data_IF_523792286332
#
_entry.id   IF_523792286332
#
_cell.length_a   1.000
_cell.length_b   1.000
_cell.length_c   1.000
_cell.angle_alpha   90.00
_cell.angle_beta   90.00
_cell.angle_gamma   90.00
#
_symmetry.space_group_name_H-M   'P 1'
#
loop_
_entity.id
_entity.type
_entity.pdbx_description
1 polymer ?
#
# COMPACT_ATOMS: atom_id res chain seq x y z
N UNK A 1 14.03 0.26 9.17
CA UNK A 1 13.17 -0.48 9.40
C UNK A 1 12.00 -1.03 8.61
N UNK A 2 11.52 -1.98 8.53
CA UNK A 2 10.28 -2.31 7.73
C UNK A 2 9.52 -1.35 7.83
N UNK A 3 8.31 -0.85 7.44
CA UNK A 3 7.25 -0.04 7.21
C UNK A 3 6.10 -1.17 7.81
N UNK A 4 5.21 -1.18 8.51
CA UNK A 4 3.49 -2.08 8.89
C UNK A 4 3.04 -0.81 9.16
N UNK A 5 1.84 -1.55 8.78
CA UNK A 5 0.19 -0.49 8.76
C UNK A 5 -0.24 -1.39 9.44
N UNK A 6 -1.55 -1.90 9.73
CA UNK A 6 -2.21 -2.79 10.48
C UNK A 6 -3.99 -2.54 9.13
N UNK A 7 -3.86 -3.71 8.69
CA UNK A 7 -5.01 -3.65 7.49
C UNK A 7 -6.45 -3.81 7.85
N UNK A 8 -6.80 -3.59 9.23
CA UNK A 8 -8.45 -3.74 9.85
C UNK A 8 -8.07 -2.21 10.05
N UNK A 9 -7.55 -1.44 10.21
CA UNK A 9 -7.95 -0.20 10.45
C UNK A 9 -9.25 0.60 9.87
N UNK A 10 -9.59 1.77 10.25
CA UNK A 10 -10.97 2.53 10.01
C UNK A 10 -10.12 2.64 8.40
N UNK A 11 -9.31 3.58 8.17
CA UNK A 11 -8.54 3.61 7.30
C UNK A 11 -7.97 2.42 6.79
N UNK A 12 -8.10 1.55 6.79
CA UNK A 12 -7.48 0.54 5.85
C UNK A 12 -8.59 -0.27 4.80
N UNK A 13 -10.09 0.34 5.85
CA UNK A 13 -11.26 -0.25 5.19
C UNK A 13 -11.68 0.45 4.54
N UNK A 14 -11.32 1.91 4.66
CA UNK A 14 -12.00 2.95 3.90
C UNK A 14 -11.39 2.69 2.35
N UNK A 15 -9.79 2.48 2.33
CA UNK A 15 -8.98 2.39 1.21
C UNK A 15 -9.82 1.09 0.29
N UNK A 16 -9.81 0.28 0.92
CA UNK A 16 -10.30 -1.20 0.55
C UNK A 16 -11.76 -0.67 -0.45
N UNK A 17 -12.57 -0.26 0.26
CA UNK A 17 -13.72 0.32 -0.36
C UNK A 17 -14.02 1.36 -1.69
N UNK A 18 -13.00 2.01 -1.26
CA UNK A 18 -12.60 3.25 -2.11
C UNK A 18 -12.14 2.42 -3.93
N UNK A 19 -11.43 1.19 -3.64
CA UNK A 19 -10.70 0.87 -4.50
C UNK A 19 -11.55 0.00 -5.33
N UNK A 20 -12.65 -0.65 -4.64
CA UNK A 20 -13.45 -1.93 -5.04
C UNK A 20 -15.03 -0.93 -5.57
N UNK A 21 -15.38 0.00 -5.22
CA UNK A 21 -15.89 0.89 -5.87
C UNK A 21 -15.12 1.49 -7.61
N UNK A 22 -13.78 1.96 -7.76
CA UNK A 22 -13.48 2.13 -8.32
C UNK A 22 -12.74 1.01 -9.25
N UNK A 23 -12.49 -0.06 -9.00
CA UNK A 23 -12.26 -1.20 -9.95
C UNK A 23 -13.18 -1.95 -9.96
N UNK A 24 -14.24 -2.28 -9.54
CA UNK A 24 -15.41 -3.45 -9.74
C UNK A 24 -14.87 -4.44 -9.02
N UNK A 25 -13.99 -4.90 -8.56
CA UNK A 25 -13.68 -5.92 -8.02
C UNK A 25 -12.78 -5.92 -6.43
N UNK A 26 -12.23 -7.05 -5.71
CA UNK A 26 -12.65 -6.84 -4.17
C UNK A 26 -10.67 -6.74 -4.21
N UNK A 27 -10.32 -5.45 -3.81
CA UNK A 27 -8.75 -5.57 -3.45
C UNK A 27 -7.82 -6.73 -2.50
N UNK A 28 -6.90 -6.75 -3.18
CA UNK A 28 -5.88 -7.95 -2.53
C UNK A 28 -5.24 -6.84 -1.50
N UNK A 29 -5.13 -7.63 -0.38
CA UNK A 29 -3.80 -6.70 0.94
C UNK A 29 -2.25 -7.72 0.38
N UNK A 30 -1.65 -7.11 0.07
CA UNK A 30 -0.32 -7.73 -0.49
C UNK A 30 0.93 -7.11 0.80
N UNK A 31 2.19 -7.66 1.04
CA UNK A 31 3.31 -6.83 1.42
C UNK A 31 4.37 -7.16 0.51
N UNK A 32 5.16 -6.27 0.20
CA UNK A 32 5.88 -6.31 -0.80
C UNK A 32 7.50 -6.12 -0.10
N UNK A 33 8.18 -6.57 -0.85
CA UNK A 33 9.74 -6.49 -0.76
C UNK A 33 10.56 -5.54 -1.08
N UNK A 34 10.04 -4.83 -1.78
CA UNK A 34 10.92 -3.61 -2.50
C UNK A 34 10.72 -2.35 -1.53
N UNK A 35 11.48 -2.04 -1.76
CA UNK A 35 12.17 -0.72 -0.45
C UNK A 35 11.82 0.69 -1.21
N UNK A 36 10.77 1.17 -0.08
CA UNK A 36 10.34 2.71 -0.41
C UNK A 36 10.68 3.51 0.70
N UNK A 37 11.61 3.99 1.23
CA UNK A 37 12.04 4.89 2.61
C UNK A 37 11.21 5.48 2.94
N UNK A 38 11.15 6.57 2.21
CA UNK A 38 10.43 7.43 2.79
C UNK A 38 8.69 7.09 3.31
N UNK A 39 8.08 6.14 3.72
CA UNK A 39 7.12 5.47 4.02
C UNK A 39 7.35 5.40 5.32
N UNK A 40 8.56 4.78 5.82
CA UNK A 40 8.78 4.73 6.97
C UNK A 40 9.04 5.94 7.71
N UNK A 41 9.96 7.12 7.38
CA UNK A 41 9.85 8.75 7.36
C UNK A 41 8.61 9.09 7.49
N UNK A 42 7.47 9.01 6.84
CA UNK A 42 6.29 9.40 7.24
C UNK A 42 5.86 9.09 8.77
N UNK A 43 5.79 7.69 8.94
CA UNK A 43 5.43 6.90 10.25
C UNK A 43 6.23 7.88 11.31
N UNK A 44 7.20 7.73 11.25
CA UNK A 44 8.57 7.89 12.16
C UNK A 44 8.25 9.64 13.02
N UNK A 45 8.22 10.49 11.63
CA UNK A 45 8.22 11.71 11.63
C UNK A 45 6.66 12.91 11.88
N UNK A 46 6.28 12.43 10.66
CA UNK A 46 4.50 12.82 10.83
C UNK A 46 3.93 12.12 11.63
N UNK A 47 3.80 10.98 11.99
CA UNK A 47 3.27 10.14 13.01
C UNK A 47 2.02 9.64 12.34
N UNK A 48 1.81 9.59 11.00
CA UNK A 48 0.36 8.95 10.11
C UNK A 48 0.81 7.95 9.51
N UNK A 49 -0.36 7.36 9.21
CA UNK A 49 -0.14 5.66 8.26
C UNK A 49 0.06 6.34 6.81
N UNK A 50 0.76 5.39 6.12
CA UNK A 50 0.74 5.55 4.59
C UNK A 50 0.01 3.86 3.99
N UNK A 51 -0.86 4.21 3.46
CA UNK A 51 -0.91 3.25 2.55
C UNK A 51 -0.80 3.32 0.93
N UNK A 52 0.03 2.16 0.56
CA UNK A 52 1.13 1.84 -0.89
C UNK A 52 -0.58 1.47 -1.32
N UNK A 53 -1.01 1.55 -2.62
CA UNK A 53 -2.30 1.40 -3.74
C UNK A 53 -0.79 0.85 -4.88
N UNK A 54 -1.29 -0.26 -4.97
CA UNK A 54 -0.74 -0.97 -6.08
C UNK A 54 -1.27 -0.88 -7.23
N UNK A 55 -0.80 -0.20 -8.25
CA UNK A 55 -1.76 -0.18 -9.89
C UNK A 55 -0.75 -0.96 -11.12
N UNK A 56 0.59 -1.02 -10.21
CA UNK A 56 1.38 -2.36 -11.46
C UNK A 56 0.71 -3.75 -11.36
N UNK A 57 1.02 -4.35 -12.79
CA UNK A 57 0.68 -5.27 -12.76
C UNK A 57 1.93 -6.49 -12.58
N UNK A 58 1.40 -7.87 -12.43
CA UNK A 58 2.73 -8.78 -11.88
C UNK A 58 3.80 -8.93 -12.53
N UNK A 59 3.53 -8.58 -14.58
CA UNK A 59 4.65 -8.41 -15.14
C UNK A 59 5.44 -6.84 -15.63
N UNK A 60 4.78 -6.18 -14.93
CA UNK A 60 5.54 -5.07 -15.32
C UNK A 60 6.86 -4.48 -15.24
N UNK A 61 7.75 -5.78 -14.51
CA UNK A 61 9.58 -6.07 -14.63
C UNK A 61 10.24 -4.94 -14.05
N UNK A 62 9.23 -3.95 -12.84
CA UNK A 62 9.57 -3.17 -12.45
C UNK A 62 11.36 -2.84 -12.55
N UNK A 63 12.21 -2.50 -13.21
CA UNK A 63 13.58 -2.35 -12.72
C UNK A 63 14.44 -3.48 -13.65
N UNK A 64 13.70 -4.44 -14.52
CA UNK A 64 14.31 -4.87 -15.77
C UNK A 64 14.73 -4.53 -16.65
N UNK A 65 15.48 -5.10 -17.60
CA UNK A 65 15.89 -3.77 -19.00
C UNK A 65 14.52 -4.53 -19.57
#
# INVERSE_FOLDING_TARGET
>A
DPYIVSPTGRLAKAALKSLKSAFGHEPVLLREGGSIPIVEHFARILKVDTYLLGLALPDDNLHSP
#
